data_IF_628966174662
#
_entry.id   IF_628966174662
#
_cell.length_a   1.000
_cell.length_b   1.000
_cell.length_c   1.000
_cell.angle_alpha   90.00
_cell.angle_beta   90.00
_cell.angle_gamma   90.00
#
_symmetry.space_group_name_H-M   'P 1'
#
loop_
_entity.id
_entity.type
_entity.pdbx_description
1 polymer ?
#
# COMPACT_ATOMS: atom_id res chain seq x y z
N UNK A 1 -8.39 20.47 12.80
CA UNK A 1 -6.98 21.52 13.27
C UNK A 1 -6.57 21.74 11.32
N UNK A 2 -6.46 22.84 10.87
CA UNK A 2 -6.33 22.96 9.65
C UNK A 2 -4.57 22.62 9.58
N UNK A 3 -3.70 21.71 8.63
CA UNK A 3 -2.92 21.69 8.62
C UNK A 3 -1.66 23.14 8.36
N UNK A 4 -0.66 23.44 9.03
CA UNK A 4 -0.45 23.85 8.52
C UNK A 4 0.99 24.14 8.10
N UNK A 5 0.68 24.20 6.71
CA UNK A 5 1.45 24.15 5.52
C UNK A 5 2.11 25.11 5.18
N UNK A 6 3.46 25.07 5.25
CA UNK A 6 4.82 25.92 5.19
C UNK A 6 4.61 26.03 3.44
N UNK A 7 4.20 25.44 2.57
CA UNK A 7 3.87 25.73 1.06
C UNK A 7 2.58 26.84 0.76
N UNK A 8 3.27 27.82 0.38
CA UNK A 8 1.93 29.13 -0.18
C UNK A 8 0.95 28.10 -1.61
N UNK A 9 1.71 27.10 -2.33
CA UNK A 9 1.12 26.34 -2.90
C UNK A 9 0.15 25.79 -2.29
N UNK A 10 0.33 24.99 -1.55
CA UNK A 10 -0.49 23.72 -1.04
C UNK A 10 -1.73 24.73 -0.18
N UNK A 11 -1.15 25.59 0.43
CA UNK A 11 -1.96 26.73 1.23
C UNK A 11 -3.37 26.93 0.11
N UNK A 12 -2.94 27.36 -0.93
CA UNK A 12 -3.72 27.65 -2.42
C UNK A 12 -4.36 26.37 -3.02
N UNK A 13 -4.13 25.60 -3.04
CA UNK A 13 -4.86 24.24 -3.01
C UNK A 13 -6.08 23.75 -2.24
N UNK A 14 -5.51 23.56 -1.00
CA UNK A 14 -6.52 23.57 0.13
C UNK A 14 -7.48 24.45 0.48
N UNK A 15 -7.53 25.99 0.09
CA UNK A 15 -8.57 26.85 -0.08
C UNK A 15 -9.72 26.77 -1.36
N UNK A 16 -8.80 26.27 -2.89
CA UNK A 16 -9.78 26.06 -3.82
C UNK A 16 -10.37 24.97 -3.39
N UNK A 17 -9.83 23.94 -3.36
CA UNK A 17 -10.45 22.38 -2.65
C UNK A 17 -11.93 22.69 -1.95
N UNK A 18 -12.28 23.47 -1.10
CA UNK A 18 -13.29 23.86 -0.80
C UNK A 18 -14.28 24.78 -1.74
N UNK A 19 -14.04 25.30 -2.78
CA UNK A 19 -15.05 25.91 -3.49
C UNK A 19 -15.02 24.42 -4.55
N UNK A 20 -14.20 23.78 -4.92
CA UNK A 20 -14.48 22.53 -5.43
C UNK A 20 -15.33 21.38 -4.86
N UNK A 21 -15.40 21.16 -3.68
CA UNK A 21 -16.19 20.56 -2.92
C UNK A 21 -17.77 20.32 -3.35
N UNK A 22 -17.60 22.12 -2.94
CA UNK A 22 -19.58 22.03 -2.83
C UNK A 22 -19.90 22.62 -3.82
N UNK A 23 -18.85 22.16 -5.18
CA UNK A 23 -19.67 22.16 -6.41
C UNK A 23 -19.66 20.65 -7.02
N UNK A 24 -18.77 20.15 -6.45
CA UNK A 24 -18.71 18.65 -7.24
C UNK A 24 -20.20 18.24 -6.83
N UNK A 25 -20.49 16.99 -7.98
CA UNK A 25 -21.53 16.05 -7.79
C UNK A 25 -21.37 14.83 -7.16
N UNK A 26 -20.09 14.61 -7.13
CA UNK A 26 -19.17 13.57 -5.83
C UNK A 26 -17.58 13.64 -5.80
N UNK A 27 -17.24 13.40 -4.49
CA UNK A 27 -15.72 13.54 -4.32
C UNK A 27 -15.67 11.92 -3.91
N UNK A 28 -14.44 11.23 -4.85
CA UNK A 28 -14.29 10.43 -4.44
C UNK A 28 -12.81 9.99 -3.33
N UNK A 29 -12.70 9.40 -2.86
CA UNK A 29 -11.73 9.26 -1.48
C UNK A 29 -11.64 7.26 -1.81
N UNK A 30 -10.12 7.23 -1.44
CA UNK A 30 -9.66 5.60 -1.80
C UNK A 30 -9.77 4.98 -0.27
N UNK A 31 -9.84 6.07 0.95
CA UNK A 31 -10.09 5.18 2.26
C UNK A 31 -10.60 5.76 3.13
N UNK A 32 -11.30 5.60 4.26
CA UNK A 32 -12.01 5.97 5.07
C UNK A 32 -11.69 7.26 5.60
N UNK A 33 -9.94 7.10 6.29
CA UNK A 33 -9.26 8.56 6.70
C UNK A 33 -9.28 9.59 5.92
N UNK A 34 -9.08 8.84 4.45
CA UNK A 34 -9.14 10.26 3.45
C UNK A 34 -10.35 10.89 3.46
N UNK A 35 -11.55 10.25 3.21
CA UNK A 35 -13.06 10.91 3.22
C UNK A 35 -12.75 11.30 4.61
N UNK A 36 -12.36 11.57 5.58
CA UNK A 36 -12.85 12.71 7.01
C UNK A 36 -11.65 13.26 6.85
N UNK A 37 -11.21 13.34 6.25
CA UNK A 37 -9.81 14.77 5.31
C UNK A 37 -10.59 15.55 4.75
N UNK A 38 -11.20 14.86 3.47
CA UNK A 38 -11.77 15.59 2.67
C UNK A 38 -13.02 16.56 3.48
N UNK A 39 -13.74 15.70 4.77
CA UNK A 39 -14.67 16.37 5.24
C UNK A 39 -14.44 17.41 5.56
N UNK A 40 -13.69 17.08 6.36
CA UNK A 40 -12.73 18.81 7.64
C UNK A 40 -12.42 19.42 6.45
N UNK A 41 -12.16 19.12 5.16
CA UNK A 41 -11.53 20.60 4.18
C UNK A 41 -13.00 21.20 3.75
N UNK A 42 -14.27 20.93 3.96
CA UNK A 42 -15.19 21.58 3.53
C UNK A 42 -16.30 20.69 2.53
N UNK A 43 -15.79 19.71 2.70
CA UNK A 43 -16.67 18.76 1.55
C UNK A 43 -17.76 18.10 2.29
N UNK A 44 -19.31 18.29 1.73
CA UNK A 44 -20.13 17.55 2.02
C UNK A 44 -20.60 16.15 2.36
N UNK A 45 -20.34 15.73 3.54
CA UNK A 45 -20.36 14.55 4.32
C UNK A 45 -21.38 13.39 3.03
N UNK A 46 -22.46 13.54 2.40
CA UNK A 46 -23.41 12.80 1.68
C UNK A 46 -22.86 12.74 0.07
N UNK A 47 -21.90 14.10 -0.28
CA UNK A 47 -21.49 13.64 -1.34
C UNK A 47 -19.93 13.53 -1.42
N UNK A 48 -19.46 12.82 -0.42
CA UNK A 48 -18.20 11.70 -0.47
C UNK A 48 -18.24 10.32 -0.25
N UNK A 49 -18.03 9.75 -1.10
CA UNK A 49 -17.93 8.01 -1.19
C UNK A 49 -16.38 7.99 -1.38
N UNK A 50 -16.25 6.98 -0.71
CA UNK A 50 -15.08 5.75 -0.81
C UNK A 50 -14.98 4.36 -1.84
N UNK A 51 -14.15 4.66 -2.96
CA UNK A 51 -13.99 3.69 -3.47
C UNK A 51 -12.29 3.56 -3.87
N UNK A 52 -12.42 2.18 -3.02
CA UNK A 52 -10.72 1.59 -3.00
C UNK A 52 -10.24 1.57 -4.57
N UNK A 53 -8.72 1.76 -4.31
CA UNK A 53 -8.24 1.04 -5.54
C UNK A 53 -8.76 -0.76 -5.30
N UNK A 54 -8.48 -1.79 -6.37
CA UNK A 54 -8.61 -2.96 -6.66
C UNK A 54 -7.56 -3.36 -7.46
N UNK A 55 -7.01 -4.73 -7.10
CA UNK A 55 -5.96 -5.04 -7.77
C UNK A 55 -6.60 -6.09 -8.72
N UNK A 56 -6.25 -6.91 -9.59
CA UNK A 56 -6.19 -8.13 -10.14
C UNK A 56 -5.98 -9.18 -9.31
N UNK A 57 -6.87 -9.42 -8.40
CA UNK A 57 -6.63 -10.73 -7.34
C UNK A 57 -6.48 -12.32 -8.12
N UNK A 58 -7.00 -12.49 -8.53
CA UNK A 58 -6.40 -13.96 -9.51
C UNK A 58 -5.25 -13.67 -9.85
N UNK A 59 -4.27 -12.70 -10.33
CA UNK A 59 -3.06 -12.85 -10.19
C UNK A 59 -2.17 -13.15 -9.36
N UNK A 60 -2.73 -12.93 -8.08
CA UNK A 60 -2.05 -13.31 -6.76
C UNK A 60 -2.51 -14.06 -5.78
N UNK A 61 -3.65 -14.43 -5.83
CA UNK A 61 -4.40 -15.37 -4.76
C UNK A 61 -3.71 -16.83 -4.83
N UNK A 62 -3.43 -17.31 -6.05
CA UNK A 62 -3.29 -18.80 -6.37
C UNK A 62 -1.59 -18.92 -5.79
N UNK A 63 -0.76 -17.35 -5.77
CA UNK A 63 1.17 -17.89 -5.55
C UNK A 63 1.26 -18.97 -4.60
N UNK A 64 1.78 -19.89 -4.42
CA UNK A 64 1.95 -20.81 -3.76
C UNK A 64 3.03 -20.23 -2.35
N UNK A 65 2.89 -20.40 -1.25
CA UNK A 65 3.70 -19.90 0.33
C UNK A 65 5.29 -20.59 -0.23
N UNK A 66 6.04 -19.73 0.27
CA UNK A 66 7.77 -20.31 0.43
C UNK A 66 7.64 -21.67 0.65
N UNK A 67 8.41 -21.72 -0.28
CA UNK A 67 9.22 -23.66 0.99
C UNK A 67 10.06 -23.19 1.97
N UNK A 68 10.04 -24.10 2.92
CA UNK A 68 11.06 -23.92 3.94
C UNK A 68 12.48 -24.11 3.61
N UNK A 69 13.62 -23.22 3.86
CA UNK A 69 14.70 -22.95 3.14
C UNK A 69 15.80 -22.91 4.34
N UNK A 70 15.47 -23.07 5.74
CA UNK A 70 15.58 -22.40 6.64
C UNK A 70 16.08 -20.62 6.90
N UNK A 71 16.02 -19.79 5.73
CA UNK A 71 15.63 -19.10 5.43
C UNK A 71 14.25 -18.09 5.80
N UNK A 72 14.18 -16.98 6.27
CA UNK A 72 13.22 -16.15 6.14
C UNK A 72 13.55 -14.94 5.48
N UNK A 73 12.86 -14.92 3.69
CA UNK A 73 12.99 -14.26 2.95
C UNK A 73 11.58 -12.55 3.09
N UNK A 74 12.74 -11.62 3.37
CA UNK A 74 11.10 -10.33 3.76
C UNK A 74 11.50 -9.14 2.46
N UNK A 75 10.64 -9.03 1.71
CA UNK A 75 10.32 -8.54 0.52
C UNK A 75 10.08 -6.96 0.80
N UNK A 76 10.57 -5.70 0.24
CA UNK A 76 10.13 -4.37 0.23
C UNK A 76 9.65 -4.08 -1.57
N UNK A 77 8.76 -4.34 -1.57
CA UNK A 77 8.26 -3.72 -2.96
C UNK A 77 7.90 -2.09 -3.58
N UNK A 78 9.16 -1.98 -3.89
CA UNK A 78 8.88 0.04 -3.59
C UNK A 78 9.78 -0.02 -5.30
N UNK A 79 9.98 1.32 -5.38
CA UNK A 79 10.52 2.58 -6.32
C UNK A 79 11.82 2.55 -5.43
N UNK A 80 12.92 3.27 -5.51
CA UNK A 80 14.36 3.58 -4.71
C UNK A 80 13.62 4.90 -5.06
N UNK A 81 13.28 5.73 -4.42
CA UNK A 81 13.25 7.33 -3.83
C UNK A 81 12.69 7.36 -2.45
N UNK A 82 13.24 8.86 -1.43
CA UNK A 82 13.24 9.68 -0.82
C UNK A 82 11.55 9.29 -0.08
N UNK A 83 10.88 9.19 -0.70
CA UNK A 83 9.65 9.09 0.22
C UNK A 83 9.37 7.60 0.58
N UNK A 84 10.09 6.64 0.03
CA UNK A 84 10.00 5.52 0.24
C UNK A 84 10.89 4.68 2.07
N UNK A 85 11.57 5.83 2.58
CA UNK A 85 12.53 5.43 3.39
C UNK A 85 13.18 4.40 3.65
N UNK A 86 13.93 3.92 1.93
CA UNK A 86 14.86 2.56 2.99
C UNK A 86 15.78 2.84 3.26
N UNK A 87 16.18 3.62 4.05
CA UNK A 87 17.12 4.20 4.31
C UNK A 87 16.86 3.92 6.12
N UNK A 88 15.66 3.84 6.30
CA UNK A 88 14.97 3.55 7.90
C UNK A 88 15.30 1.93 7.81
N UNK A 89 14.71 1.36 6.82
CA UNK A 89 14.47 0.02 6.61
C UNK A 89 16.00 -0.75 6.86
N UNK A 90 16.86 -0.36 5.80
CA UNK A 90 18.13 -0.99 6.10
C UNK A 90 18.49 -0.44 7.61
N UNK A 91 18.33 0.59 8.44
CA UNK A 91 18.70 0.22 9.62
C UNK A 91 18.11 -0.42 10.68
N UNK A 92 16.81 -0.81 10.39
CA UNK A 92 15.62 -1.61 10.71
C UNK A 92 16.17 -3.46 10.58
N UNK A 93 16.78 -3.12 9.46
CA UNK A 93 17.29 -4.44 9.12
C UNK A 93 18.21 -5.21 9.58
N UNK A 94 19.13 -4.01 9.92
CA UNK A 94 20.39 -3.93 10.14
C UNK A 94 20.02 -4.62 12.06
N UNK A 95 19.34 -3.96 12.54
CA UNK A 95 19.21 -4.33 14.01
C UNK A 95 18.48 -5.74 14.20
N UNK A 96 17.80 -6.32 13.11
CA UNK A 96 17.19 -7.54 12.94
C UNK A 96 18.06 -8.34 12.46
N UNK A 97 18.84 -8.28 11.67
CA UNK A 97 19.96 -9.28 11.41
C UNK A 97 21.06 -9.58 12.75
N UNK A 98 21.15 -8.64 13.40
CA UNK A 98 21.94 -9.06 14.87
C UNK A 98 21.38 -9.77 15.75
N UNK A 99 19.84 -9.81 15.62
CA UNK A 99 19.21 -11.19 16.48
C UNK A 99 18.86 -11.88 15.96
N UNK A 100 18.63 -12.31 14.63
CA UNK A 100 18.66 -13.70 13.50
C UNK A 100 19.58 -13.53 12.21
N UNK A 101 20.47 -14.72 11.98
CA UNK A 101 21.33 -14.52 11.14
C UNK A 101 20.47 -15.34 9.80
N UNK A 102 19.49 -15.64 9.99
CA UNK A 102 18.64 -16.53 8.84
C UNK A 102 17.53 -15.95 8.29
N UNK A 103 17.98 -14.35 8.29
CA UNK A 103 16.99 -13.46 7.69
C UNK A 103 17.98 -12.80 5.83
N UNK A 104 16.82 -12.45 5.57
CA UNK A 104 17.17 -11.83 3.67
C UNK A 104 16.59 -10.71 3.49
N UNK A 105 16.99 -9.91 2.98
CA UNK A 105 15.94 -8.40 2.59
C UNK A 105 16.18 -8.43 0.92
N UNK A 106 15.28 -8.28 0.57
CA UNK A 106 15.01 -7.91 -1.38
C UNK A 106 14.05 -6.86 -1.18
N UNK A 107 14.99 -6.16 -2.35
CA UNK A 107 14.34 -4.71 -2.33
C UNK A 107 14.42 -4.36 -3.86
N UNK A 108 12.51 -4.24 -4.32
CA UNK A 108 12.27 -4.90 -5.32
C UNK A 108 11.92 -3.50 -6.12
N UNK A 109 12.36 -3.30 -6.98
CA UNK A 109 11.51 -1.73 -7.70
C UNK A 109 13.10 -1.37 -8.37
N UNK A 110 12.31 -0.42 -9.35
CA UNK A 110 13.23 0.66 -10.18
C UNK A 110 13.87 1.72 -9.67
N UNK A 111 14.71 2.33 -9.95
CA UNK A 111 15.38 3.84 -9.26
C UNK A 111 14.44 4.52 -9.64
N UNK A 112 14.04 5.65 -8.99
CA UNK A 112 13.37 6.65 -9.68
C UNK A 112 14.33 7.88 -9.19
N UNK A 113 15.33 7.31 -7.92
CA UNK A 113 16.52 8.83 -7.90
C UNK A 113 17.41 7.91 -7.84
N UNK A 114 18.29 8.24 -8.72
CA UNK A 114 20.08 7.76 -8.85
C UNK A 114 20.61 8.00 -7.70
N UNK A 115 20.88 9.47 -6.87
CA UNK A 115 21.50 9.43 -5.59
C UNK A 115 20.97 8.62 -4.61
N UNK A 116 19.51 8.90 -4.34
CA UNK A 116 19.12 7.91 -3.26
C UNK A 116 19.18 6.50 -3.17
N UNK A 117 19.57 6.00 -4.03
CA UNK A 117 19.58 4.39 -4.79
C UNK A 117 21.14 4.86 -4.33
N UNK A 118 22.26 5.29 -5.02
CA UNK A 118 23.41 5.14 -4.85
C UNK A 118 23.69 5.18 -2.79
N UNK A 119 23.14 6.33 -2.02
CA UNK A 119 23.44 6.43 -0.89
C UNK A 119 22.84 4.94 0.17
N UNK A 120 21.71 4.51 -0.62
CA UNK A 120 20.83 3.08 -0.12
C UNK A 120 22.10 1.97 -0.45
N UNK A 121 22.44 2.21 -1.11
CA UNK A 121 23.59 1.11 -1.60
C UNK A 121 24.76 1.07 -0.57
N UNK A 122 25.42 2.09 -0.54
CA UNK A 122 26.10 2.51 0.13
C UNK A 122 26.27 2.23 1.58
N UNK A 123 24.82 2.91 2.40
CA UNK A 123 24.48 2.18 3.41
C UNK A 123 24.60 1.30 4.31
N UNK A 124 24.00 0.40 3.09
CA UNK A 124 23.95 -1.32 3.28
C UNK A 124 25.06 -1.45 3.43
N UNK A 125 25.96 -1.29 2.51
CA UNK A 125 27.41 -1.76 2.84
C UNK A 125 28.24 -1.40 3.57
N UNK A 126 28.12 0.16 4.30
CA UNK A 126 28.22 0.60 5.82
C UNK A 126 27.95 -0.27 6.49
N UNK A 127 26.68 -0.53 6.42
CA UNK A 127 26.11 -1.23 8.05
C UNK A 127 26.49 -2.96 8.14
N UNK A 128 27.32 -3.42 6.77
CA UNK A 128 27.49 -5.09 6.55
C UNK A 128 26.91 -5.77 6.52
N UNK A 129 25.67 -5.26 5.81
CA UNK A 129 24.23 -5.96 5.22
C UNK A 129 25.06 -6.90 4.15
N UNK A 130 25.32 -8.31 4.25
CA UNK A 130 25.25 -9.18 2.74
C UNK A 130 24.43 -9.58 2.64
N UNK A 131 22.94 -10.13 3.44
CA UNK A 131 21.71 -10.41 3.05
C UNK A 131 20.85 -9.62 2.34
N UNK A 132 21.42 -8.17 1.93
CA UNK A 132 20.37 -7.48 1.26
C UNK A 132 20.51 -7.60 -0.03
N UNK A 133 19.39 -7.59 -1.02
CA UNK A 133 19.65 -7.67 -2.39
C UNK A 133 18.56 -6.38 -3.25
N UNK A 134 19.55 -5.95 -3.77
CA UNK A 134 18.57 -4.95 -4.68
C UNK A 134 18.26 -5.23 -6.43
N UNK A 135 17.03 -5.88 -6.14
CA UNK A 135 16.93 -6.67 -7.64
C UNK A 135 16.77 -5.84 -8.57
N UNK A 136 16.45 -4.51 -8.60
CA UNK A 136 15.90 -3.61 -9.71
C UNK A 136 14.13 -3.87 -9.99
N UNK A 137 13.86 -3.16 -10.53
CA UNK A 137 12.14 -3.64 -11.41
C UNK A 137 12.33 -5.42 -11.66
N UNK A 138 11.08 -5.88 -11.20
CA UNK A 138 10.42 -7.37 -11.23
C UNK A 138 9.49 -7.29 -11.64
N UNK A 139 8.88 -8.20 -11.83
CA UNK A 139 7.05 -8.62 -11.63
C UNK A 139 6.67 -9.11 -10.64
N UNK A 140 6.21 -8.32 -9.53
CA UNK A 140 5.38 -8.80 -8.10
C UNK A 140 5.00 -10.12 -8.07
N UNK A 141 4.38 -10.34 -9.17
CA UNK A 141 3.49 -11.89 -9.06
C UNK A 141 4.65 -13.09 -9.07
N UNK A 142 5.53 -13.06 -10.34
CA UNK A 142 6.27 -13.92 -10.56
C UNK A 142 7.64 -13.76 -9.08
N UNK A 143 7.48 -13.16 -7.93
CA UNK A 143 8.57 -12.87 -7.48
C UNK A 143 8.14 -13.17 -5.81
N UNK A 144 7.04 -12.96 -5.77
CA UNK A 144 6.03 -13.08 -4.10
C UNK A 144 6.54 -14.57 -3.59
N UNK A 145 6.36 -15.55 -4.59
CA UNK A 145 6.28 -16.92 -4.26
C UNK A 145 7.86 -17.32 -3.79
N UNK A 146 8.72 -16.38 -3.74
CA UNK A 146 9.64 -16.58 -2.88
C UNK A 146 9.94 -15.91 -1.48
N UNK A 147 9.03 -14.89 -0.89
CA UNK A 147 8.98 -14.28 0.26
C UNK A 147 8.33 -15.07 1.26
N UNK A 148 8.60 -14.90 2.58
CA UNK A 148 7.86 -15.14 3.46
C UNK A 148 6.58 -13.42 4.24
N UNK A 149 7.18 -12.79 3.79
CA UNK A 149 6.39 -11.33 4.07
C UNK A 149 6.80 -10.40 3.62
N UNK A 150 6.35 -9.26 3.43
CA UNK A 150 6.56 -8.15 3.18
C UNK A 150 6.94 -6.34 3.83
N UNK A 151 7.21 -5.59 3.59
CA UNK A 151 7.61 -4.29 4.28
C UNK A 151 7.45 -3.09 3.31
N UNK A 152 7.28 -2.01 4.26
CA UNK A 152 6.63 -0.81 3.52
C UNK A 152 7.01 0.57 4.41
N UNK A 153 8.00 0.80 3.82
CA UNK A 153 8.16 1.81 5.35
C UNK A 153 8.40 3.34 5.20
N UNK A 154 7.16 3.73 4.17
CA UNK A 154 7.31 4.77 3.24
C UNK A 154 6.40 5.99 4.17
N UNK A 155 7.22 7.11 3.88
CA UNK A 155 7.04 8.39 4.81
C UNK A 155 5.45 8.77 4.50
N UNK A 156 4.99 8.64 3.43
CA UNK A 156 3.77 8.79 2.92
C UNK A 156 3.12 8.18 1.89
N UNK A 157 1.89 7.68 1.67
CA UNK A 157 1.25 7.07 0.69
C UNK A 157 -0.25 7.57 0.94
N UNK A 158 -1.09 6.45 -0.44
CA UNK A 158 -2.50 7.13 -0.30
C UNK A 158 -2.75 5.23 -0.01
N UNK A 159 -3.20 4.66 -1.08
CA UNK A 159 -3.33 3.13 -0.67
C UNK A 159 -1.93 2.45 -1.51
N UNK A 160 -1.43 2.02 -1.23
CA UNK A 160 -0.19 1.19 -1.38
C UNK A 160 -0.56 -0.27 -2.17
N UNK A 161 -0.73 -0.29 -3.60
CA UNK A 161 -0.59 -1.49 -4.31
C UNK A 161 -0.25 -2.61 -3.99
N UNK A 162 0.88 -2.57 -3.79
CA UNK A 162 2.51 -3.80 -3.21
C UNK A 162 1.70 -4.34 -2.22
N UNK A 163 1.29 -3.58 -1.03
CA UNK A 163 0.41 -3.84 0.26
C UNK A 163 -0.74 -4.82 0.23
N UNK A 164 -1.97 -4.44 -0.93
CA UNK A 164 -2.54 -5.31 -1.54
C UNK A 164 -1.73 -6.30 -2.23
N UNK A 165 -1.60 -6.47 -3.25
CA UNK A 165 -0.79 -7.53 -4.08
C UNK A 165 -0.15 -8.73 -3.11
N UNK A 166 0.60 -8.12 -1.82
CA UNK A 166 1.06 -9.16 -0.91
C UNK A 166 0.28 -9.76 0.17
N UNK A 167 -0.90 -9.02 0.58
CA UNK A 167 -1.99 -9.44 1.14
C UNK A 167 -2.94 -10.53 0.48
N UNK A 168 -3.09 -10.29 -0.82
CA UNK A 168 -3.30 -10.99 -2.04
C UNK A 168 -2.56 -12.46 -1.91
N UNK A 169 -1.41 -12.40 -2.20
CA UNK A 169 -0.64 -13.12 -2.37
C UNK A 169 -0.26 -14.24 -0.73
N UNK A 170 -1.61 -14.19 0.25
CA UNK A 170 -0.70 -14.46 1.56
C UNK A 170 -0.06 -14.24 2.21
N UNK A 171 1.21 -13.33 1.52
CA UNK A 171 1.59 -12.46 2.54
C UNK A 171 2.06 -11.45 3.76
N UNK A 172 1.71 -11.55 5.21
CA UNK A 172 1.56 -10.53 5.69
C UNK A 172 2.28 -9.26 5.64
N UNK A 173 2.19 -7.81 6.00
CA UNK A 173 2.97 -6.75 5.91
C UNK A 173 3.18 -6.52 7.10
N UNK A 174 4.82 -5.88 7.56
CA UNK A 174 4.78 -4.78 7.97
C UNK A 174 5.07 -3.23 7.52
N UNK A 175 4.36 -2.29 8.16
CA UNK A 175 4.16 -0.90 7.50
C UNK A 175 4.05 -0.20 8.42
N UNK A 176 4.69 0.90 7.87
CA UNK A 176 4.56 2.18 8.25
C UNK A 176 3.09 2.88 8.26
N UNK A 177 2.65 3.69 9.48
CA UNK A 177 0.91 4.25 9.65
C UNK A 177 0.64 5.01 8.91
N UNK A 178 0.72 5.34 7.38
CA UNK A 178 0.81 6.04 6.45
C UNK A 178 -0.61 5.79 5.46
N UNK A 179 -1.34 6.61 4.76
CA UNK A 179 -2.15 6.54 4.15
C UNK A 179 -3.44 5.31 4.94
N UNK A 180 -3.56 4.60 4.03
CA UNK A 180 -4.44 3.50 4.39
C UNK A 180 -3.96 1.94 5.31
N UNK A 181 -2.68 2.15 5.38
CA UNK A 181 -2.00 1.46 5.68
C UNK A 181 -2.58 0.56 6.98
N UNK A 182 -3.04 1.28 7.63
CA UNK A 182 -3.88 1.16 9.24
C UNK A 182 -5.31 -0.03 8.84
N UNK A 183 -5.93 0.73 7.94
CA UNK A 183 -7.04 0.36 7.14
C UNK A 183 -6.91 -1.19 6.42
N UNK A 184 -6.04 -1.38 5.83
CA UNK A 184 -5.47 -2.95 4.99
C UNK A 184 -4.84 -3.95 5.85
N UNK A 185 -4.17 -3.39 6.80
CA UNK A 185 -3.83 -4.11 8.01
C UNK A 185 -4.43 -4.85 9.27
N UNK A 186 -5.30 -3.87 9.70
CA UNK A 186 -6.33 -4.13 10.69
C UNK A 186 -7.68 -4.24 10.50
N UNK A 187 -8.15 -3.47 8.89
CA UNK A 187 -9.84 -3.30 9.05
C UNK A 187 -10.23 -2.11 9.07
N UNK A 188 -10.78 -2.04 8.28
CA UNK A 188 -12.01 -0.23 7.88
C UNK A 188 -12.91 -0.46 9.15
N UNK A 189 -13.34 0.54 9.61
CA UNK A 189 -14.56 0.43 10.54
C UNK A 189 -15.46 -1.00 10.22
N UNK A 190 -15.11 -1.61 11.57
CA UNK A 190 -16.79 -2.55 11.32
C UNK A 190 -16.10 -3.80 10.86
N UNK A 191 -14.89 -3.94 10.02
CA UNK A 191 -14.19 -4.97 9.64
C UNK A 191 -13.73 -6.16 11.01
N UNK A 192 -14.48 -7.78 11.27
CA UNK A 192 -14.11 -8.15 11.83
C UNK A 192 -13.16 -9.83 11.72
N UNK A 193 -12.48 -9.35 10.49
CA UNK A 193 -11.47 -10.39 10.18
C UNK A 193 -10.19 -10.64 10.76
N UNK A 194 -9.73 -9.28 11.47
CA UNK A 194 -8.36 -9.04 12.48
C UNK A 194 -7.55 -8.94 11.80
N UNK A 195 -6.23 -8.95 11.87
CA UNK A 195 -5.07 -8.18 11.41
C UNK A 195 -4.27 -9.23 10.69
N UNK A 196 -3.89 -8.73 9.57
CA UNK A 196 -3.40 -8.56 8.33
C UNK A 196 -1.80 -8.98 8.53
N UNK A 197 -1.15 -7.73 9.25
CA UNK A 197 0.33 -7.37 9.55
C UNK A 197 0.19 -6.67 10.96
N UNK A 198 1.36 -5.55 10.85
CA UNK A 198 1.78 -4.74 11.85
C UNK A 198 2.14 -3.34 11.12
N UNK A 199 1.26 -2.51 11.74
CA UNK A 199 1.49 -1.19 11.65
C UNK A 199 2.21 -0.36 12.47
N UNK A 200 3.72 0.60 12.06
CA UNK A 200 4.53 1.11 13.02
C UNK A 200 4.36 2.50 12.86
N UNK A 201 4.43 3.29 14.00
CA UNK A 201 5.20 4.76 13.01
C UNK A 201 5.79 5.08 12.48
N UNK A 202 6.07 6.19 11.33
CA UNK A 202 6.53 6.51 10.39
C UNK A 202 8.16 6.37 10.84
N UNK A 203 9.46 6.16 10.47
CA UNK A 203 10.75 6.94 10.76
C UNK A 203 11.10 5.67 12.38
N UNK A 204 10.64 4.77 12.45
CA UNK A 204 10.62 4.08 13.86
C UNK A 204 10.64 2.83 13.82
N UNK A 205 12.37 2.85 13.23
CA UNK A 205 13.72 1.45 13.15
C UNK A 205 13.51 0.71 13.66
N UNK A 206 13.40 1.05 15.53
CA UNK A 206 13.24 -0.18 16.29
C UNK A 206 11.79 -0.62 16.07
N UNK A 207 10.65 0.04 15.75
CA UNK A 207 9.50 -0.61 16.26
C UNK A 207 9.48 -1.20 14.68
N UNK A 208 9.86 -1.02 13.58
CA UNK A 208 9.79 -2.09 12.53
C UNK A 208 10.84 -3.35 12.75
N UNK A 209 11.85 -3.50 13.40
CA UNK A 209 12.70 -4.32 13.57
C UNK A 209 11.71 -5.56 14.77
N UNK A 210 11.22 -4.89 15.25
CA UNK A 210 10.19 -5.78 16.44
C UNK A 210 9.48 -5.92 15.54
N UNK A 211 8.44 -5.53 14.94
CA UNK A 211 7.09 -5.96 14.29
C UNK A 211 7.93 -7.17 12.87
N UNK A 212 8.90 -6.69 12.41
CA UNK A 212 9.49 -7.62 11.70
C UNK A 212 10.12 -9.22 12.32
N UNK A 213 10.98 -8.94 13.52
CA UNK A 213 11.07 -9.96 14.30
C UNK A 213 10.48 -11.00 14.63
N UNK A 214 8.78 -10.23 14.89
CA UNK A 214 7.68 -11.13 15.38
C UNK A 214 6.86 -11.97 14.11
N UNK A 215 7.62 -11.88 13.18
CA UNK A 215 7.11 -12.48 11.66
C UNK A 215 8.20 -13.41 11.56
N UNK A 216 9.47 -13.02 11.87
CA UNK A 216 10.44 -13.86 11.15
C UNK A 216 10.29 -15.45 12.61
N UNK A 217 9.68 -15.17 13.15
CA UNK A 217 9.88 -15.98 14.73
C UNK A 217 8.89 -17.49 14.46
N UNK A 218 7.98 -16.97 14.01
CA UNK A 218 6.87 -17.97 13.60
C UNK A 218 5.81 -17.81 12.26
N UNK A 219 6.73 -19.08 11.50
CA UNK A 219 5.90 -19.52 10.36
C UNK A 219 4.06 -19.02 10.37
N UNK A 220 3.47 -19.98 11.86
CA UNK A 220 2.19 -20.09 11.61
C UNK A 220 1.68 -18.26 12.03
N UNK A 221 2.24 -17.64 12.53
CA UNK A 221 1.58 -16.44 12.61
C UNK A 221 1.62 -16.03 11.56
N UNK A 222 2.84 -16.01 9.99
CA UNK A 222 2.82 -15.59 9.00
C UNK A 222 1.71 -15.78 8.23
N UNK A 223 1.41 -17.56 8.44
CA UNK A 223 0.42 -17.86 7.79
C UNK A 223 -1.07 -17.44 8.27
N UNK A 224 -1.48 -17.39 9.23
CA UNK A 224 -2.52 -17.16 10.11
C UNK A 224 -2.97 -15.69 9.61
N UNK A 225 -1.70 -14.59 9.75
CA UNK A 225 -2.13 -13.23 9.37
C UNK A 225 -2.39 -12.94 7.72
N UNK A 226 -1.48 -14.16 7.24
CA UNK A 226 -1.78 -13.85 5.71
C UNK A 226 -3.27 -14.57 5.43
N UNK A 227 -3.69 -15.11 5.59
CA UNK A 227 -5.10 -15.42 5.62
C UNK A 227 -6.22 -14.74 5.60
N UNK A 228 -5.64 -13.84 6.79
CA UNK A 228 -6.67 -12.88 6.86
C UNK A 228 -6.57 -11.93 5.80
N UNK A 229 -5.22 -10.92 5.41
CA UNK A 229 -4.90 -10.48 4.44
C UNK A 229 -5.38 -10.96 3.30
N UNK A 230 -5.18 -12.05 2.99
CA UNK A 230 -6.14 -12.83 1.74
C UNK A 230 -8.03 -12.64 1.52
N UNK A 231 -8.48 -12.72 2.91
CA UNK A 231 -9.52 -12.87 3.11
C UNK A 231 -10.06 -11.63 2.76
N UNK A 232 -9.84 -10.17 3.14
CA UNK A 232 -9.76 -8.52 3.44
C UNK A 232 -9.98 -8.44 1.64
N UNK A 233 -8.59 -8.68 1.32
CA UNK A 233 -8.49 -8.58 -0.68
C UNK A 233 -9.48 -9.05 -1.19
N UNK A 234 -9.65 -9.85 -1.09
CA UNK A 234 -11.08 -10.78 -2.00
C UNK A 234 -12.06 -10.29 -1.56
N UNK A 235 -12.15 -9.82 -0.50
CA UNK A 235 -14.14 -8.52 -0.21
C UNK A 235 -14.04 -7.71 -0.45
N UNK A 236 -13.11 -6.93 -0.36
CA UNK A 236 -12.99 -4.81 -0.57
C UNK A 236 -12.16 -4.69 -1.61
N UNK A 237 -11.23 -5.56 -1.91
CA UNK A 237 -10.57 -4.71 -2.85
C UNK A 237 -9.79 -5.13 -3.93
N UNK A 238 -11.00 -5.83 -4.83
CA UNK A 238 -10.54 -6.43 -6.41
C UNK A 238 -10.87 -5.42 -7.35
N UNK A 239 -10.16 -5.78 -8.57
CA UNK A 239 -10.29 -4.65 -9.39
C UNK A 239 -11.82 -4.27 -9.90
N UNK A 240 -12.16 -5.46 -10.21
CA UNK A 240 -14.05 -5.96 -10.61
C UNK A 240 -14.74 -5.05 -10.01
N UNK A 241 -14.69 -5.06 -8.88
CA UNK A 241 -15.73 -4.27 -7.49
C UNK A 241 -15.39 -2.55 -7.65
N UNK A 242 -13.88 -2.30 -7.77
CA UNK A 242 -13.96 -1.14 -8.04
C UNK A 242 -14.20 -0.62 -9.33
N UNK A 243 -14.15 -0.85 -10.44
CA UNK A 243 -14.81 -0.80 -11.74
C UNK A 243 -16.67 -0.68 -11.35
N UNK A 244 -17.04 -1.90 -10.87
CA UNK A 244 -18.37 -1.22 -10.81
C UNK A 244 -18.92 -0.43 -9.58
N UNK A 245 -17.82 0.13 -8.69
CA UNK A 245 -18.59 1.07 -7.86
C UNK A 245 -18.51 2.39 -8.83
N UNK A 246 -17.28 2.82 -9.28
CA UNK A 246 -17.20 3.46 -10.47
C UNK A 246 -18.11 3.83 -11.89
N UNK A 247 -18.71 2.26 -12.48
CA UNK A 247 -19.84 2.74 -13.29
C UNK A 247 -21.01 2.68 -12.47
N UNK A 248 -21.30 2.42 -11.34
CA UNK A 248 -22.59 2.91 -10.56
C UNK A 248 -22.50 4.58 -10.32
N UNK A 249 -21.22 5.23 -10.03
CA UNK A 249 -21.21 6.76 -9.89
C UNK A 249 -21.17 7.58 -11.18
N UNK A 250 -21.05 6.80 -11.93
CA UNK A 250 -20.74 7.74 -13.07
C UNK A 250 -22.14 7.83 -13.82
N UNK A 251 -22.86 6.35 -13.57
CA UNK A 251 -24.36 6.16 -14.47
C UNK A 251 -25.15 7.18 -13.58
N UNK A 252 -25.60 7.50 -12.35
CA UNK A 252 -26.11 8.29 -11.18
C UNK A 252 -25.86 9.72 -11.67
N UNK A 253 -24.39 10.15 -12.23
CA UNK A 253 -23.81 11.60 -12.43
C UNK A 253 -24.35 11.66 -13.77
N UNK A 254 -24.72 10.78 -14.83
CA UNK A 254 -25.17 10.72 -16.09
C UNK A 254 -26.60 10.77 -15.75
N UNK A 255 -27.51 10.19 -14.90
CA UNK A 255 -28.48 10.78 -14.69
C UNK A 255 -29.45 11.81 -14.46
N UNK A 256 -28.56 12.18 -13.09
CA UNK A 256 -28.63 13.44 -12.64
C UNK A 256 -28.32 14.78 -13.44
N UNK A 257 -27.78 14.74 -14.53
CA UNK A 257 -27.55 15.35 -15.66
C UNK A 257 -28.44 15.38 -16.63
N UNK A 258 -29.29 14.32 -17.19
CA UNK A 258 -29.85 14.13 -18.29
C UNK A 258 -28.51 13.62 -19.48
N UNK A 259 -28.10 13.19 -19.26
CA UNK A 259 -26.91 13.04 -20.13
C UNK A 259 -27.01 11.03 -20.55
N UNK A 260 -26.72 10.85 -22.20
CA UNK A 260 -26.95 9.51 -21.92
C UNK A 260 -25.91 8.39 -21.13
N UNK A 261 -26.48 7.65 -20.70
CA UNK A 261 -25.63 6.52 -20.29
C UNK A 261 -24.69 5.48 -20.88
N UNK A 262 -23.65 6.01 -20.94
CA UNK A 262 -22.18 5.36 -22.09
C UNK A 262 -21.60 4.42 -20.87
N UNK A 263 -22.31 3.84 -20.03
CA UNK A 263 -21.11 2.82 -18.78
C UNK A 263 -21.46 1.81 -19.56
N UNK A 264 -21.82 1.12 -20.36
CA UNK A 264 -21.63 -0.35 -20.98
C UNK A 264 -20.73 0.29 -22.49
N UNK A 265 -20.39 1.24 -22.97
CA UNK A 265 -19.41 0.67 -24.02
C UNK A 265 -17.86 0.80 -23.61
N UNK A 266 -18.01 -0.95 -24.28
CA UNK A 266 -16.12 -1.41 -24.04
C UNK A 266 -15.12 -0.53 -24.51
N UNK A 267 -15.63 0.30 -25.47
CA UNK A 267 -14.68 0.90 -26.34
C UNK A 267 -13.81 2.32 -25.32
N UNK A 268 -14.73 3.18 -24.51
CA UNK A 268 -14.48 3.82 -23.91
C UNK A 268 -13.55 3.64 -22.32
N UNK A 269 -13.54 2.44 -21.89
CA UNK A 269 -12.99 1.78 -21.08
C UNK A 269 -11.25 1.09 -22.07
N UNK A 270 -11.17 0.67 -22.49
CA UNK A 270 -10.19 0.32 -23.76
C UNK A 270 -8.98 1.46 -23.84
N UNK A 271 -9.85 2.14 -23.90
CA UNK A 271 -9.02 4.22 -24.33
C UNK A 271 -8.17 4.57 -23.48
N UNK A 272 -8.91 4.55 -21.85
CA UNK A 272 -8.14 4.65 -20.64
C UNK A 272 -7.03 3.59 -19.75
N UNK A 273 -6.93 2.31 -20.38
CA UNK A 273 -6.44 1.87 -19.64
C UNK A 273 -4.60 1.23 -20.47
N UNK A 274 -4.72 1.80 -21.59
CA UNK A 274 -3.33 2.10 -22.55
C UNK A 274 -2.39 3.13 -22.45
N UNK A 275 -2.94 3.83 -21.72
CA UNK A 275 -2.15 4.99 -21.44
C UNK A 275 -0.99 4.73 -20.71
#
# INVERSE_FOLDING_TARGET
>A
VRPDFKERWIRFFYMLSEQIYRQAFRVTSLFTSARSIQIGMGCPAEKCVVIPNGIPYETFCGIPLKAEDGWVDIGALVRLAPIKDIKTLLYAFWELSARRKNVRLHILGGVDDAEYAAECTALARQLGLENVRFTGRVDSAAYLHRLDFTVLTSISEGQPLSVLESLAARRPCVTTDVGCCRELLEGAPGDTLGRAGYCVPPMYRQGLADAMEKLCASRALREKLGAVGQKRVAQDYRYEQMLEQYRALYAETAQAHGLPDQTDSEELWLELGSN
#
